data_IF_301007318668
#
_entry.id   IF_301007318668
#
_cell.length_a   1.000
_cell.length_b   1.000
_cell.length_c   1.000
_cell.angle_alpha   90.00
_cell.angle_beta   90.00
_cell.angle_gamma   90.00
#
_symmetry.space_group_name_H-M   'P 1'
#
loop_
_entity.id
_entity.type
_entity.pdbx_description
1 polymer ?
#
# COMPACT_ATOMS: atom_id res chain seq x y z
N UNK A 1 -7.29 -8.26 -13.05
CA UNK A 1 -6.66 -6.99 -11.61
C UNK A 1 -7.38 -6.03 -12.26
N UNK A 2 -7.74 -5.44 -10.65
CA UNK A 2 -8.67 -3.98 -10.63
C UNK A 2 -8.36 -2.52 -11.47
N UNK A 3 -6.67 -2.63 -11.22
CA UNK A 3 -5.70 -1.45 -11.80
C UNK A 3 -5.26 -2.10 -13.03
N UNK A 4 -5.11 -1.39 -14.13
CA UNK A 4 -4.46 -1.32 -15.33
C UNK A 4 -2.54 -1.14 -15.22
N UNK A 5 -2.37 -2.05 -16.23
CA UNK A 5 -1.09 -1.63 -16.57
C UNK A 5 -0.39 -0.34 -16.42
N UNK A 6 0.31 0.27 -15.85
CA UNK A 6 0.84 1.30 -16.13
C UNK A 6 0.30 2.46 -14.61
N UNK A 7 -1.33 1.70 -14.22
CA UNK A 7 -1.92 2.70 -13.35
C UNK A 7 -0.93 2.80 -11.80
N UNK A 8 -1.69 3.34 -11.39
CA UNK A 8 -1.55 3.83 -9.73
C UNK A 8 -2.37 3.35 -8.97
N UNK A 9 -1.85 3.29 -7.89
CA UNK A 9 -2.28 3.20 -6.37
C UNK A 9 -2.13 4.16 -5.46
N UNK A 10 -2.78 5.15 -5.12
CA UNK A 10 -2.46 5.97 -3.96
C UNK A 10 -3.01 5.55 -3.09
N UNK A 11 -2.41 5.78 -1.86
CA UNK A 11 -2.51 5.26 -0.22
C UNK A 11 -2.29 6.48 0.80
N UNK A 12 -3.85 6.75 0.64
CA UNK A 12 -3.74 8.10 2.07
C UNK A 12 -3.23 7.47 3.39
N UNK A 13 -1.93 7.93 4.07
CA UNK A 13 -1.65 7.05 5.22
C UNK A 13 -1.07 7.81 6.18
N UNK A 14 -1.92 8.57 7.03
CA UNK A 14 -1.19 9.43 7.76
C UNK A 14 -0.93 9.22 9.25
N UNK A 15 -1.13 7.90 9.72
CA UNK A 15 -0.79 6.96 11.00
C UNK A 15 -0.22 6.05 10.38
N UNK A 16 0.28 5.23 9.83
CA UNK A 16 1.25 4.65 9.33
C UNK A 16 2.49 5.03 9.58
N UNK A 17 3.28 3.84 10.75
CA UNK A 17 4.51 3.94 11.66
C UNK A 17 5.64 3.33 10.81
N UNK A 18 5.16 1.43 10.74
CA UNK A 18 5.83 0.44 10.07
C UNK A 18 5.24 -0.03 8.86
N UNK A 19 5.63 -0.97 8.72
CA UNK A 19 5.56 -1.61 7.42
C UNK A 19 5.11 -3.32 7.71
N UNK A 20 5.62 -4.10 9.27
CA UNK A 20 5.12 -5.02 9.24
C UNK A 20 4.46 -5.04 10.50
N UNK A 21 3.96 -6.22 10.86
CA UNK A 21 3.05 -6.35 12.23
C UNK A 21 3.86 -6.65 12.96
N UNK A 22 4.72 -6.74 12.85
CA UNK A 22 5.98 -6.77 14.23
C UNK A 22 6.93 -6.30 13.98
N UNK A 23 8.31 -5.92 14.60
CA UNK A 23 9.73 -5.73 14.63
C UNK A 23 10.59 -6.33 13.50
N UNK A 24 10.08 -7.73 13.66
CA UNK A 24 10.77 -8.42 13.25
C UNK A 24 10.68 -8.72 11.65
N UNK A 25 9.21 -8.53 11.07
CA UNK A 25 9.01 -8.37 10.06
C UNK A 25 9.14 -7.03 9.85
N UNK A 26 8.80 -5.75 9.97
CA UNK A 26 9.03 -4.37 9.55
C UNK A 26 10.76 -4.64 9.34
N UNK A 27 11.66 -4.83 10.02
CA UNK A 27 13.18 -4.91 9.58
C UNK A 27 13.37 -5.72 8.37
N UNK A 28 12.78 -6.96 8.03
CA UNK A 28 12.83 -7.51 6.95
C UNK A 28 12.14 -6.79 5.79
N UNK A 29 11.10 -6.40 5.76
CA UNK A 29 10.85 -5.45 5.00
C UNK A 29 11.68 -3.98 4.69
N UNK A 30 12.30 -3.42 5.60
CA UNK A 30 13.38 -2.46 5.72
C UNK A 30 14.48 -2.64 4.83
N UNK A 31 14.66 -4.05 4.98
CA UNK A 31 16.16 -4.61 4.41
C UNK A 31 16.15 -4.95 2.95
N UNK A 32 14.56 -5.67 2.86
CA UNK A 32 14.85 -6.09 1.44
C UNK A 32 13.85 -5.57 0.49
N UNK A 33 12.63 -5.15 0.62
CA UNK A 33 12.13 -4.01 0.45
C UNK A 33 11.03 -4.89 -1.00
N UNK A 34 10.03 -4.18 -1.47
CA UNK A 34 8.77 -4.96 -2.42
C UNK A 34 9.68 -4.67 -3.43
N UNK A 35 10.33 -5.90 -3.58
CA UNK A 35 11.12 -6.19 -4.86
C UNK A 35 10.69 -6.99 -6.15
N UNK A 36 9.46 -7.16 -5.96
CA UNK A 36 9.09 -8.39 -6.95
C UNK A 36 8.90 -9.68 -6.67
N UNK A 37 8.36 -10.68 -7.07
CA UNK A 37 8.18 -12.04 -7.28
C UNK A 37 9.48 -13.02 -7.06
N UNK A 38 9.90 -12.53 -8.50
CA UNK A 38 10.83 -13.03 -8.99
C UNK A 38 11.93 -13.60 -8.05
N UNK A 39 12.34 -11.90 -7.67
CA UNK A 39 13.42 -11.34 -6.88
C UNK A 39 12.93 -11.61 -5.43
N UNK A 40 12.44 -11.63 -4.52
CA UNK A 40 11.70 -12.36 -3.61
C UNK A 40 12.10 -13.96 -3.19
N UNK A 41 11.54 -14.51 -4.24
CA UNK A 41 12.17 -15.85 -4.74
C UNK A 41 13.64 -16.60 -4.76
N UNK A 42 14.33 -15.39 -5.19
CA UNK A 42 15.56 -15.58 -5.60
C UNK A 42 16.31 -15.11 -4.19
N UNK A 43 16.03 -14.13 -3.88
CA UNK A 43 16.84 -13.62 -2.27
C UNK A 43 16.64 -14.72 -1.01
N UNK A 44 14.82 -15.69 -1.16
CA UNK A 44 14.67 -16.92 -0.22
C UNK A 44 15.89 -17.61 -0.77
N UNK A 45 16.40 -18.22 -2.04
CA UNK A 45 16.99 -19.25 -2.00
C UNK A 45 18.96 -18.84 -2.20
N UNK A 46 19.06 -17.82 -1.58
CA UNK A 46 20.70 -17.26 -1.28
C UNK A 46 20.70 -17.39 0.19
N UNK A 47 21.94 -18.08 0.19
CA UNK A 47 22.79 -18.65 1.23
C UNK A 47 22.67 -16.89 2.72
N UNK A 48 23.29 -16.36 1.67
CA UNK A 48 23.28 -14.66 2.76
C UNK A 48 22.26 -14.73 3.19
N UNK A 49 20.96 -15.03 2.71
CA UNK A 49 19.56 -14.58 3.19
C UNK A 49 19.06 -15.63 4.25
N UNK A 50 19.45 -16.03 5.28
CA UNK A 50 18.72 -17.05 6.06
C UNK A 50 18.12 -16.34 6.75
N UNK A 51 17.66 -14.74 7.18
CA UNK A 51 16.88 -14.42 8.19
C UNK A 51 15.78 -14.65 7.26
N UNK A 52 15.50 -13.97 5.85
CA UNK A 52 14.16 -14.30 5.14
C UNK A 52 13.82 -15.40 4.88
N UNK A 53 14.55 -16.75 4.81
CA UNK A 53 13.98 -17.99 4.87
C UNK A 53 13.79 -18.84 5.97
N UNK A 54 13.74 -17.81 7.11
CA UNK A 54 13.72 -17.98 8.68
C UNK A 54 12.40 -17.69 8.99
N UNK A 55 12.24 -16.59 8.42
CA UNK A 55 10.67 -15.45 8.37
C UNK A 55 10.00 -15.66 7.13
N UNK A 56 8.99 -16.98 6.67
CA UNK A 56 8.36 -17.23 5.28
C UNK A 56 7.43 -15.86 5.38
N UNK A 57 6.69 -15.70 6.74
CA UNK A 57 6.11 -14.65 6.91
C UNK A 57 6.39 -13.35 5.92
N UNK A 58 7.19 -12.77 6.55
CA UNK A 58 8.28 -11.44 5.61
C UNK A 58 8.36 -12.00 4.51
N UNK A 59 9.03 -13.12 3.97
CA UNK A 59 9.08 -13.56 2.39
C UNK A 59 7.80 -13.12 1.72
N UNK A 60 6.73 -13.76 2.25
CA UNK A 60 5.53 -13.95 1.54
C UNK A 60 5.12 -12.35 1.37
N UNK A 61 5.19 -11.50 2.50
CA UNK A 61 4.63 -9.78 2.79
C UNK A 61 5.18 -9.26 1.37
N UNK A 62 6.58 -9.61 1.33
CA UNK A 62 7.67 -8.59 -0.21
C UNK A 62 6.84 -9.38 -1.31
N UNK A 63 6.21 -10.50 -1.73
CA UNK A 63 5.43 -11.14 -2.85
C UNK A 63 4.22 -10.71 -2.93
N UNK A 64 3.61 -10.70 -1.60
CA UNK A 64 2.33 -9.80 -2.09
C UNK A 64 2.14 -8.37 -2.34
N UNK A 65 2.58 -7.82 -1.14
CA UNK A 65 3.08 -6.09 -1.46
C UNK A 65 3.82 -5.69 -2.96
N UNK A 66 4.20 -6.81 -3.93
CA UNK A 66 4.67 -6.05 -4.71
C UNK A 66 4.10 -6.00 -5.81
N UNK A 67 3.98 -4.63 -6.79
CA UNK A 67 3.17 -4.52 -7.98
C UNK A 67 3.29 -5.94 -9.51
N UNK A 68 5.05 -6.56 -8.97
CA UNK A 68 6.11 -6.51 -10.35
C UNK A 68 6.16 -5.60 -11.85
N UNK A 69 5.84 -4.32 -11.28
CA UNK A 69 6.07 -3.69 -12.16
C UNK A 69 4.98 -3.40 -13.04
N UNK A 70 3.96 -3.64 -12.58
CA UNK A 70 2.87 -3.14 -13.58
C UNK A 70 1.99 -1.89 -12.97
N UNK A 71 2.34 -1.33 -11.96
CA UNK A 71 1.50 -0.51 -11.09
C UNK A 71 2.40 0.21 -10.52
N UNK A 72 2.19 2.28 -10.65
CA UNK A 72 3.00 2.17 -9.02
C UNK A 72 2.11 2.10 -7.84
N UNK A 73 2.80 2.44 -7.04
CA UNK A 73 1.97 2.16 -5.15
C UNK A 73 2.63 3.23 -4.59
N UNK A 74 1.93 4.41 -4.17
CA UNK A 74 2.34 5.57 -3.68
C UNK A 74 1.59 5.89 -2.13
N UNK A 75 2.42 5.93 -1.06
CA UNK A 75 1.96 6.57 -0.36
C UNK A 75 2.40 7.32 0.03
N UNK A 76 1.30 8.46 0.64
CA UNK A 76 0.68 9.42 1.50
C UNK A 76 1.36 9.67 2.41
N UNK A 77 2.46 9.86 2.91
CA UNK A 77 2.95 9.78 4.61
C UNK A 77 3.30 11.43 5.10
N UNK A 78 3.29 11.01 6.45
CA UNK A 78 4.47 12.37 6.71
C UNK A 78 5.68 12.25 6.66
N UNK A 79 6.45 13.26 6.10
CA UNK A 79 7.95 13.39 5.80
C UNK A 79 8.69 12.81 6.41
N UNK A 80 8.61 12.27 7.94
CA UNK A 80 9.52 11.47 8.48
C UNK A 80 9.61 9.82 7.67
N UNK A 81 8.40 9.69 7.22
CA UNK A 81 8.75 8.03 6.54
C UNK A 81 9.04 8.22 4.77
N UNK A 82 8.92 9.11 4.18
CA UNK A 82 8.88 9.29 2.82
C UNK A 82 9.94 8.30 2.65
N UNK A 83 11.25 8.75 3.02
CA UNK A 83 12.35 8.10 2.91
C UNK A 83 12.53 6.59 2.83
N UNK A 84 11.95 6.09 4.48
CA UNK A 84 11.77 4.58 4.46
C UNK A 84 10.83 3.64 3.26
N UNK A 85 10.14 4.88 2.78
CA UNK A 85 8.78 4.19 2.23
C UNK A 85 9.67 4.06 0.07
N UNK A 86 10.35 5.10 0.19
CA UNK A 86 10.99 4.57 -1.16
C UNK A 86 11.86 3.69 -0.99
N UNK A 87 13.00 3.23 -0.22
CA UNK A 87 13.78 2.53 0.17
C UNK A 87 13.02 0.89 0.11
N UNK A 88 11.87 1.30 1.08
CA UNK A 88 11.03 -0.48 0.42
C UNK A 88 10.36 -0.40 -0.81
N UNK A 89 10.36 0.66 -1.96
CA UNK A 89 10.56 0.06 -3.03
C UNK A 89 9.12 0.62 -3.33
N UNK A 90 8.23 1.30 -2.84
CA UNK A 90 6.97 2.12 -2.79
C UNK A 90 7.21 4.05 -3.61
N UNK A 91 6.94 4.49 -4.42
CA UNK A 91 7.04 5.83 -3.95
C UNK A 91 6.20 6.37 -3.16
N UNK A 92 7.06 7.68 -2.77
CA UNK A 92 6.51 8.81 -1.82
C UNK A 92 5.44 9.57 -1.94
N UNK A 93 4.57 10.42 -1.41
CA UNK A 93 3.85 11.38 -1.91
C UNK A 93 4.03 12.42 -0.16
N UNK A 94 3.90 13.95 -0.72
CA UNK A 94 3.50 14.87 0.42
C UNK A 94 2.01 14.51 1.09
N UNK A 95 2.22 13.95 2.37
CA UNK A 95 0.77 14.23 2.44
C UNK A 95 -0.61 15.13 2.89
N UNK A 96 0.00 16.20 3.03
CA UNK A 96 -0.49 17.15 2.99
C UNK A 96 -0.80 17.67 1.54
N UNK A 97 0.01 17.03 0.35
CA UNK A 97 -0.71 17.70 -0.74
C UNK A 97 -1.60 16.60 -1.52
N UNK A 98 -1.06 15.37 -0.68
CA UNK A 98 -2.46 14.14 -1.39
C UNK A 98 -3.58 14.30 -0.62
N UNK A 99 -3.69 14.64 1.00
CA UNK A 99 -5.19 15.05 1.23
C UNK A 99 -5.58 16.43 0.27
N UNK A 100 -5.11 17.63 0.44
CA UNK A 100 -5.80 18.36 -0.45
C UNK A 100 -6.24 17.80 -1.61
N UNK A 101 -5.59 16.96 -2.70
CA UNK A 101 -5.77 16.42 -4.24
C UNK A 101 -6.95 15.73 -3.64
N UNK A 102 -6.41 14.60 -2.86
CA UNK A 102 -7.65 12.96 -2.63
C UNK A 102 -8.18 13.70 -2.13
N UNK A 103 -9.22 14.45 -1.22
CA UNK A 103 -10.01 14.80 0.25
C UNK A 103 -10.65 14.19 0.22
N UNK A 104 -10.79 12.67 0.97
CA UNK A 104 -11.43 11.43 2.18
C UNK A 104 -13.19 11.92 2.38
N UNK A 105 -12.66 13.69 2.72
CA UNK A 105 -14.32 14.24 3.37
C UNK A 105 -15.15 14.87 2.25
N UNK A 106 -14.71 14.45 0.92
CA UNK A 106 -15.13 14.77 0.09
C UNK A 106 -15.67 14.18 -1.43
N UNK A 107 -15.10 13.06 -1.32
CA UNK A 107 -14.90 11.82 -2.00
C UNK A 107 -15.91 11.50 -1.91
N UNK A 108 -16.70 10.68 -3.15
CA UNK A 108 -17.59 9.12 -2.59
C UNK A 108 -17.14 7.96 -2.65
N UNK A 109 -17.37 7.07 -2.52
CA UNK A 109 -17.43 5.95 -2.93
C UNK A 109 -17.34 4.62 -4.12
N UNK A 110 -16.36 4.49 -4.62
CA UNK A 110 -16.27 4.49 -6.35
C UNK A 110 -15.55 5.65 -7.03
N UNK A 111 -16.45 5.57 -8.28
CA UNK A 111 -15.36 6.70 -9.50
C UNK A 111 -16.13 8.08 -8.98
N UNK A 112 -14.81 9.25 -8.86
CA UNK A 112 -14.98 10.44 -9.10
C UNK A 112 -14.26 11.30 -10.05
N UNK A 113 -14.54 12.37 -10.51
CA UNK A 113 -13.94 13.05 -11.29
C UNK A 113 -13.18 14.17 -10.32
N UNK A 114 -12.17 14.33 -10.69
CA UNK A 114 -11.10 15.62 -9.50
C UNK A 114 -11.36 16.97 -10.30
N UNK A 115 -11.44 18.13 -9.62
CA UNK A 115 -11.39 19.69 -10.74
C UNK A 115 -10.56 19.81 -11.98
N UNK A 116 -9.81 18.92 -12.33
CA UNK A 116 -8.95 19.13 -13.23
C UNK A 116 -9.01 18.18 -14.55
N UNK A 117 -10.42 16.93 -14.03
CA UNK A 117 -10.47 15.97 -15.06
C UNK A 117 -10.49 14.57 -14.75
N UNK A 118 -9.18 14.54 -14.20
CA UNK A 118 -8.50 13.69 -13.50
C UNK A 118 -10.13 12.13 -12.96
N UNK A 119 -9.63 11.45 -13.39
CA UNK A 119 -10.77 10.04 -12.83
C UNK A 119 -10.02 9.08 -11.94
N UNK A 120 -11.02 9.09 -10.89
CA UNK A 120 -10.14 8.34 -9.46
C UNK A 120 -11.01 7.48 -9.59
N UNK A 121 -10.70 5.75 -8.89
CA UNK A 121 -11.66 5.22 -7.65
C UNK A 121 -11.72 4.93 -6.52
N UNK A 122 -11.95 5.85 -5.72
CA UNK A 122 -12.02 6.09 -3.93
C UNK A 122 -12.30 4.55 -3.71
N UNK A 123 -11.64 4.34 -2.43
CA UNK A 123 -11.70 3.04 -1.35
C UNK A 123 -11.88 4.30 -0.24
N UNK A 124 -13.14 4.23 0.96
CA UNK A 124 -12.58 5.03 2.52
C UNK A 124 -11.99 4.42 2.93
N UNK A 125 -12.02 2.57 2.87
CA UNK A 125 -11.99 1.81 4.18
C UNK A 125 -11.21 0.44 3.58
N UNK A 126 -10.18 0.60 2.82
CA UNK A 126 -9.42 -0.58 2.51
C UNK A 126 -9.83 -1.92 3.38
N UNK A 127 -9.67 -2.00 4.32
CA UNK A 127 -9.95 -2.95 5.20
C UNK A 127 -10.78 -3.77 5.75
N UNK A 128 -12.35 -3.19 4.83
CA UNK A 128 -13.05 -3.34 5.49
C UNK A 128 -13.49 -4.46 4.81
N UNK A 129 -13.61 -5.68 4.97
CA UNK A 129 -13.73 -7.43 4.55
C UNK A 129 -14.55 -8.22 5.75
N UNK A 130 -14.94 -9.12 5.30
CA UNK A 130 -15.79 -10.24 5.54
C UNK A 130 -16.31 -10.47 7.11
N UNK A 131 -15.72 -9.65 8.03
CA UNK A 131 -16.14 -9.56 9.45
C UNK A 131 -17.13 -8.00 10.01
N UNK A 132 -17.10 -7.10 8.81
CA UNK A 132 -17.95 -6.09 9.42
C UNK A 132 -19.39 -6.33 9.32
N UNK A 133 -20.19 -6.37 10.52
CA UNK A 133 -21.81 -6.02 10.33
C UNK A 133 -22.47 -5.46 9.31
N UNK A 134 -23.98 -5.69 8.23
CA UNK A 134 -24.05 -5.13 7.16
C UNK A 134 -24.44 -3.52 7.52
N UNK A 135 -25.05 -3.18 8.71
CA UNK A 135 -25.47 -1.55 8.70
C UNK A 135 -23.78 -0.88 9.05
N UNK A 136 -22.86 -1.53 9.36
CA UNK A 136 -21.49 -0.77 9.44
C UNK A 136 -20.72 -0.89 8.13
N UNK A 137 -21.22 -2.01 7.01
CA UNK A 137 -20.86 -1.98 5.71
C UNK A 137 -21.59 -0.37 5.32
N UNK A 138 -22.69 -0.78 5.46
CA UNK A 138 -23.77 0.29 4.27
C UNK A 138 -22.75 1.83 4.99
N UNK A 139 -22.85 2.23 6.53
CA UNK A 139 -22.43 3.06 6.40
C UNK A 139 -21.20 4.06 6.33
N UNK A 140 -20.01 2.91 6.18
CA UNK A 140 -18.75 2.71 6.02
C UNK A 140 -18.25 3.32 4.11
N UNK A 141 -19.01 1.84 3.59
CA UNK A 141 -18.86 2.15 2.34
C UNK A 141 -19.66 2.82 1.38
N UNK A 142 -20.09 3.85 1.81
CA UNK A 142 -21.07 4.85 1.21
C UNK A 142 -22.51 4.44 0.42
N UNK A 143 -22.91 2.79 0.68
CA UNK A 143 -23.79 2.15 0.14
C UNK A 143 -25.26 3.04 1.13
N UNK A 144 -26.12 3.84 0.50
CA UNK A 144 -27.43 4.39 1.00
C UNK A 144 -27.89 2.88 -0.24
#
# INVERSE_FOLDING_TARGET
>A
MAIADGGELVILAPGVDAFGEDRQVDALIRKYGYCGRERAIALLNRADCADLRENASAAAHLIHGSSDGRFTVSYAVRESLREAVSQVGYASLDLDEALRRYNPATLKSGYNTLPDGEEIYYIPNPGLGLWIDGERFARESGKR
#
